data_IF_975487655934
#
_entry.id   IF_975487655934
#
_cell.length_a   1.000
_cell.length_b   1.000
_cell.length_c   1.000
_cell.angle_alpha   90.00
_cell.angle_beta   90.00
_cell.angle_gamma   90.00
#
_symmetry.space_group_name_H-M   'P 1'
#
loop_
_entity.id
_entity.type
_entity.pdbx_description
1 polymer ?
#
# COMPACT_ATOMS: atom_id res chain seq x y z
N UNK A 1 10.55 5.60 -16.40
CA UNK A 1 10.17 4.30 -15.29
C UNK A 1 8.93 3.60 -16.24
N UNK A 2 8.56 3.02 -16.32
CA UNK A 2 7.20 2.51 -17.25
C UNK A 2 6.16 2.51 -16.42
N UNK A 3 4.82 3.01 -16.97
CA UNK A 3 3.65 3.20 -16.60
C UNK A 3 2.94 1.85 -17.07
N UNK A 4 1.83 1.73 -16.41
CA UNK A 4 0.82 0.89 -16.67
C UNK A 4 -0.45 1.12 -16.58
N UNK A 5 -1.24 1.14 -17.32
CA UNK A 5 -2.58 1.54 -17.92
C UNK A 5 -3.74 0.87 -17.03
N UNK A 6 -4.93 0.86 -16.35
CA UNK A 6 -6.29 0.28 -15.67
C UNK A 6 -6.97 1.35 -16.38
N UNK A 7 -7.42 1.46 -17.36
CA UNK A 7 -9.01 2.16 -17.83
C UNK A 7 -8.05 3.41 -17.78
N UNK A 8 -8.61 4.95 -17.37
CA UNK A 8 -7.89 6.15 -17.48
C UNK A 8 -6.19 6.51 -16.67
N UNK A 9 -6.54 5.26 -15.88
CA UNK A 9 -5.22 5.41 -14.36
C UNK A 9 -4.09 4.70 -14.94
N UNK A 10 -2.86 5.86 -15.11
CA UNK A 10 -1.32 5.65 -15.39
C UNK A 10 -1.16 5.09 -13.64
N UNK A 11 -0.31 3.98 -13.56
CA UNK A 11 0.30 3.27 -12.23
C UNK A 11 1.94 3.26 -12.72
N UNK A 12 2.38 3.97 -12.09
CA UNK A 12 4.21 3.89 -12.16
C UNK A 12 4.33 2.81 -11.27
N UNK A 13 5.34 2.23 -11.80
CA UNK A 13 6.26 1.45 -11.23
C UNK A 13 7.66 0.43 -11.73
N UNK A 14 8.22 0.00 -10.88
CA UNK A 14 9.74 0.14 -11.59
C UNK A 14 10.34 -1.77 -11.41
N UNK A 15 10.98 -1.95 -12.31
CA UNK A 15 11.55 -3.62 -12.42
C UNK A 15 12.72 -3.48 -12.42
N UNK A 16 13.15 -4.23 -11.19
CA UNK A 16 14.94 -4.57 -11.11
C UNK A 16 15.03 -5.86 -10.69
N UNK A 17 16.38 -6.17 -11.01
CA UNK A 17 16.51 -7.96 -10.91
C UNK A 17 16.28 -8.59 -12.10
N UNK A 18 16.36 -9.77 -11.90
CA UNK A 18 16.18 -10.91 -12.29
C UNK A 18 15.83 -12.54 -11.64
N UNK A 19 14.96 -13.33 -12.51
CA UNK A 19 14.62 -14.35 -11.91
C UNK A 19 12.93 -14.32 -11.31
N UNK A 20 12.62 -15.73 -10.32
CA UNK A 20 11.27 -15.39 -9.87
C UNK A 20 10.92 -13.79 -9.34
N UNK A 21 9.73 -13.33 -9.85
CA UNK A 21 8.70 -12.74 -9.97
C UNK A 21 8.68 -12.44 -8.74
N UNK A 22 8.71 -11.40 -7.62
CA UNK A 22 7.99 -11.02 -6.65
C UNK A 22 7.62 -9.24 -6.23
N UNK A 23 6.21 -9.19 -6.70
CA UNK A 23 5.19 -7.99 -6.56
C UNK A 23 5.10 -7.07 -5.43
N UNK A 24 5.52 -5.82 -5.17
CA UNK A 24 5.91 -5.37 -4.06
C UNK A 24 4.45 -4.16 -3.82
N UNK A 25 3.61 -3.90 -2.83
CA UNK A 25 2.67 -3.67 -2.78
C UNK A 25 3.02 -2.77 -1.48
N UNK A 26 3.37 -1.07 -1.53
CA UNK A 26 3.41 -0.33 -0.76
C UNK A 26 1.70 0.10 1.13
N UNK A 27 2.61 0.25 1.95
CA UNK A 27 1.76 1.03 3.02
C UNK A 27 1.12 2.02 2.45
N UNK A 28 -0.20 2.45 2.83
CA UNK A 28 -0.45 4.06 2.72
C UNK A 28 0.46 4.56 4.53
N UNK A 29 0.82 5.73 3.93
CA UNK A 29 0.90 6.79 3.12
C UNK A 29 1.98 7.11 2.33
N UNK A 30 3.21 5.90 2.18
CA UNK A 30 3.75 5.39 1.50
C UNK A 30 4.12 5.49 0.09
N UNK A 31 5.08 5.17 -0.89
CA UNK A 31 4.75 4.45 -2.67
C UNK A 31 5.78 3.33 -2.34
N UNK A 32 6.35 3.11 -3.79
CA UNK A 32 7.22 2.18 -3.85
C UNK A 32 9.03 1.98 -3.20
N UNK A 33 8.95 3.59 -3.31
CA UNK A 33 10.31 3.62 -2.21
C UNK A 33 10.70 3.20 -1.32
N UNK A 34 9.50 3.02 -0.54
CA UNK A 34 9.06 1.90 0.80
C UNK A 34 10.20 0.44 0.86
N UNK A 35 9.93 -0.36 -0.70
CA UNK A 35 10.81 -1.16 -0.85
C UNK A 35 12.17 -1.10 -0.76
N UNK A 36 12.68 -0.17 -1.08
CA UNK A 36 14.09 0.15 -1.47
C UNK A 36 15.31 -0.68 -1.09
N UNK A 37 15.40 -0.87 -0.02
CA UNK A 37 16.15 -1.88 0.82
C UNK A 37 15.96 -2.91 0.64
N UNK A 38 14.80 -3.96 0.35
CA UNK A 38 14.30 -5.25 -0.34
C UNK A 38 14.52 -5.25 -1.54
N UNK A 39 14.32 -4.27 -2.66
CA UNK A 39 15.02 -4.63 -3.94
C UNK A 39 16.68 -4.62 -3.93
N UNK A 40 17.16 -3.76 -3.37
CA UNK A 40 18.53 -3.66 -3.06
C UNK A 40 19.24 -5.22 -2.38
N UNK A 41 18.62 -5.96 -1.82
CA UNK A 41 19.20 -7.19 -1.11
C UNK A 41 18.35 -8.53 -2.01
N UNK A 42 17.68 -7.87 -2.55
CA UNK A 42 16.95 -9.60 -3.19
C UNK A 42 16.98 -9.64 -4.62
N UNK A 43 17.28 -7.97 -5.70
CA UNK A 43 17.64 -7.99 -6.83
C UNK A 43 18.30 -9.13 -7.53
N UNK A 44 19.43 -9.47 -6.99
CA UNK A 44 20.73 -10.51 -6.96
C UNK A 44 19.63 -11.80 -7.66
N UNK A 45 19.12 -12.16 -6.94
CA UNK A 45 17.98 -13.74 -6.57
C UNK A 45 17.16 -13.18 -7.69
N UNK A 46 16.22 -12.21 -7.72
CA UNK A 46 14.43 -11.87 -8.02
C UNK A 46 14.25 -11.43 -8.77
N UNK A 47 13.44 -11.07 -9.70
CA UNK A 47 13.11 -9.57 -10.55
C UNK A 47 11.74 -9.24 -9.81
N UNK A 48 12.17 -7.86 -8.65
CA UNK A 48 11.29 -7.17 -8.13
C UNK A 48 10.86 -6.47 -8.80
N UNK A 49 9.42 -6.28 -9.24
CA UNK A 49 8.36 -5.31 -9.24
C UNK A 49 7.37 -4.66 -8.07
N UNK A 50 8.05 -3.06 -7.95
CA UNK A 50 7.44 -2.21 -6.74
C UNK A 50 6.32 -1.31 -7.60
N UNK A 51 5.60 -0.95 -7.32
CA UNK A 51 4.49 -0.30 -7.66
C UNK A 51 4.10 1.49 -6.53
N UNK A 52 2.87 2.23 -6.94
CA UNK A 52 2.99 3.08 -6.07
C UNK A 52 1.46 3.07 -7.14
N UNK A 53 0.52 2.96 -6.07
CA UNK A 53 -0.56 2.69 -5.68
C UNK A 53 -1.56 3.97 -6.40
N UNK A 54 -2.47 3.62 -6.91
CA UNK A 54 -3.46 4.98 -7.75
C UNK A 54 -3.37 5.75 -6.28
N UNK A 55 -3.14 7.16 -6.60
CA UNK A 55 -3.69 7.88 -4.97
C UNK A 55 -1.93 8.40 -4.87
N UNK A 56 -1.11 7.65 -5.15
CA UNK A 56 0.69 7.68 -4.46
C UNK A 56 1.39 7.70 -5.28
N UNK A 57 2.79 8.26 -4.71
CA UNK A 57 3.82 8.42 -5.64
C UNK A 57 3.48 9.37 -6.85
N UNK A 58 4.28 8.46 -7.95
CA UNK A 58 3.88 8.86 -9.27
C UNK A 58 3.03 8.20 -10.71
N UNK A 59 2.26 7.70 -9.37
CA UNK A 59 0.91 7.15 -9.98
C UNK A 59 -0.12 8.23 -10.06
N UNK A 60 -1.17 8.19 -11.19
CA UNK A 60 -2.55 8.89 -10.91
C UNK A 60 -3.36 9.15 -9.91
N UNK A 61 -3.45 10.87 -9.32
CA UNK A 61 -4.42 10.69 -8.31
C UNK A 61 -5.34 11.29 -8.73
N UNK A 62 -6.86 9.88 -9.00
CA UNK A 62 -8.38 10.52 -9.35
C UNK A 62 -8.78 11.11 -7.99
N UNK A 63 -9.59 12.53 -8.44
CA UNK A 63 -10.63 12.98 -7.55
C UNK A 63 -11.88 11.99 -7.13
N UNK A 64 -12.22 11.03 -8.73
CA UNK A 64 -13.33 10.52 -8.51
C UNK A 64 -12.76 9.33 -7.16
N UNK A 65 -14.65 8.63 -6.87
CA UNK A 65 -13.93 7.52 -5.82
C UNK A 65 -13.88 6.45 -6.49
N UNK A 66 -13.04 5.57 -5.51
CA UNK A 66 -12.76 4.29 -6.43
C UNK A 66 -12.72 3.06 -4.82
N UNK A 67 -12.55 1.90 -5.34
CA UNK A 67 -13.12 0.92 -4.73
C UNK A 67 -11.83 0.21 -3.92
N UNK A 68 -11.67 -0.79 -3.37
CA UNK A 68 -10.94 -1.83 -3.24
C UNK A 68 -10.57 -2.68 -4.18
N UNK A 69 -11.73 -3.14 -5.18
CA UNK A 69 -11.43 -4.17 -5.98
C UNK A 69 -10.65 -3.59 -7.26
N UNK A 70 -10.93 -1.75 -7.47
CA UNK A 70 -9.93 -1.16 -8.31
C UNK A 70 -8.65 -0.68 -8.30
N UNK A 71 -8.68 -0.86 -6.68
CA UNK A 71 -6.49 -0.92 -6.15
C UNK A 71 -6.41 -2.58 -7.22
N UNK A 72 -7.31 -3.64 -6.87
CA UNK A 72 -6.95 -5.14 -6.72
C UNK A 72 -6.26 -4.83 -8.70
N UNK A 73 -7.37 -4.31 -9.55
CA UNK A 73 -7.25 -4.39 -10.99
C UNK A 73 -5.88 -3.20 -11.17
N UNK A 74 -5.48 -2.14 -10.19
CA UNK A 74 -4.44 -1.67 -10.88
C UNK A 74 -2.84 -2.80 -10.64
N UNK A 75 -3.18 -3.79 -9.48
CA UNK A 75 -2.55 -4.17 -9.69
C UNK A 75 -1.71 -5.28 -10.51
N UNK A 76 -3.08 -5.77 -11.21
CA UNK A 76 -2.99 -7.06 -11.87
C UNK A 76 -2.55 -5.98 -13.25
N UNK A 77 -3.16 -4.73 -13.45
CA UNK A 77 -2.64 -4.38 -14.87
C UNK A 77 -0.92 -4.14 -14.60
N UNK A 78 -0.57 -3.73 -13.55
CA UNK A 78 1.08 -3.62 -13.21
C UNK A 78 1.53 -4.89 -13.61
N UNK A 79 1.06 -5.88 -13.19
CA UNK A 79 1.92 -7.53 -13.20
C UNK A 79 1.60 -7.81 -14.76
N UNK A 80 0.78 -6.98 -15.79
CA UNK A 80 0.44 -7.55 -17.24
C UNK A 80 1.20 -6.83 -17.99
N UNK A 81 1.09 -5.70 -17.72
CA UNK A 81 2.36 -4.40 -18.12
C UNK A 81 3.89 -4.81 -18.15
N UNK A 82 4.19 -5.56 -16.78
CA UNK A 82 5.65 -5.94 -16.42
C UNK A 82 5.67 -7.63 -17.20
N UNK A 83 5.05 -8.13 -17.57
CA UNK A 83 5.01 -9.90 -17.99
C UNK A 83 5.15 -10.63 -17.00
N UNK A 84 4.44 -10.19 -15.59
CA UNK A 84 4.21 -11.04 -15.06
C UNK A 84 3.33 -12.04 -14.74
N UNK A 85 3.24 -13.34 -15.19
CA UNK A 85 2.12 -14.52 -14.88
C UNK A 85 1.59 -15.03 -14.23
N UNK A 86 2.92 -15.03 -12.43
CA UNK A 86 2.80 -15.35 -11.51
C UNK A 86 3.74 -15.39 -10.93
N UNK A 87 3.35 -14.72 -9.94
CA UNK A 87 4.55 -13.87 -8.49
C UNK A 87 4.59 -14.55 -7.17
N UNK A 88 5.13 -13.83 -6.65
CA UNK A 88 5.45 -13.88 -5.02
C UNK A 88 5.03 -12.66 -4.70
N UNK A 89 3.56 -12.71 -3.56
CA UNK A 89 3.55 -11.27 -3.92
C UNK A 89 3.45 -10.56 -2.01
N UNK A 90 4.46 -9.74 -1.96
CA UNK A 90 5.02 -8.76 -1.01
C UNK A 90 4.00 -7.35 -0.88
N UNK A 91 3.53 -7.38 0.43
CA UNK A 91 2.32 -6.17 0.56
C UNK A 91 2.36 -5.98 2.14
N UNK A 92 2.26 -4.54 2.21
CA UNK A 92 2.17 -3.86 3.74
C UNK A 92 1.04 -3.38 3.93
N UNK A 93 0.75 -3.54 4.59
CA UNK A 93 -0.84 -3.05 5.59
C UNK A 93 -1.96 -3.27 4.49
N UNK A 94 -2.50 -2.05 3.94
CA UNK A 94 -3.32 -2.20 2.94
C UNK A 94 -2.77 -3.02 1.17
N UNK A 95 -1.12 -2.94 1.38
CA UNK A 95 -0.70 -3.81 0.36
C UNK A 95 -1.24 -5.25 0.93
N UNK A 96 -1.34 -6.05 2.00
CA UNK A 96 -1.05 -6.89 2.61
C UNK A 96 -2.59 -7.81 2.28
N UNK A 97 -3.44 -6.47 2.36
CA UNK A 97 -5.18 -6.76 2.41
C UNK A 97 -5.15 -6.65 0.89
N UNK A 98 -4.69 -6.33 -0.40
CA UNK A 98 -4.26 -6.37 -1.72
C UNK A 98 -3.87 -7.65 -1.74
N UNK A 99 -2.81 -7.94 -1.46
CA UNK A 99 -1.69 -9.60 -1.81
C UNK A 99 -3.09 -10.50 -1.08
N UNK A 100 -3.83 -10.72 -0.08
CA UNK A 100 -4.87 -11.27 0.41
C UNK A 100 -5.39 -11.77 -0.60
N UNK A 101 -5.97 -10.28 -1.02
CA UNK A 101 -7.39 -10.48 -1.48
C UNK A 101 -7.14 -10.78 -3.19
N UNK A 102 -6.07 -10.87 -3.75
CA UNK A 102 -5.59 -11.15 -5.23
C UNK A 102 -5.24 -12.76 -5.00
N UNK A 103 -4.74 -13.39 -3.73
CA UNK A 103 -4.45 -14.84 -3.78
C UNK A 103 -5.92 -15.62 -3.47
N UNK A 104 -6.95 -15.00 -3.33
CA UNK A 104 -8.02 -16.07 -2.85
C UNK A 104 -9.24 -16.12 -4.44
N UNK A 105 -8.67 -14.36 -4.98
CA UNK A 105 -9.89 -14.21 -6.22
C UNK A 105 -8.95 -14.54 -6.91
N UNK A 106 -8.16 -14.60 -7.50
CA UNK A 106 -7.33 -15.31 -8.45
C UNK A 106 -5.54 -15.82 -8.16
N UNK A 107 -5.96 -17.27 -7.48
CA UNK A 107 -4.89 -17.93 -7.06
C UNK A 107 -4.00 -18.12 -7.66
N UNK A 108 -4.29 -18.10 -9.56
CA UNK A 108 -3.38 -18.90 -10.66
C UNK A 108 -1.86 -17.58 -10.56
N UNK A 109 -2.06 -16.31 -10.35
CA UNK A 109 -1.65 -15.14 -10.25
C UNK A 109 -0.70 -15.20 -9.04
N UNK A 110 -1.02 -16.34 -8.59
CA UNK A 110 0.04 -16.33 -6.78
C UNK A 110 1.09 -17.09 -6.70
N UNK A 111 2.03 -16.99 -6.17
CA UNK A 111 2.91 -18.64 -5.79
C UNK A 111 3.21 -18.71 -4.43
N UNK A 112 3.46 -17.38 -3.96
CA UNK A 112 3.58 -17.21 -2.27
C UNK A 112 3.08 -15.53 -1.84
N UNK A 113 2.88 -16.03 -0.52
CA UNK A 113 2.47 -14.34 0.11
C UNK A 113 3.07 -14.22 1.01
N UNK A 114 3.40 -12.56 1.28
CA UNK A 114 4.33 -12.02 2.34
C UNK A 114 3.66 -10.91 2.84
N UNK A 115 3.12 -11.00 4.03
CA UNK A 115 1.92 -10.13 4.27
C UNK A 115 2.65 -9.45 5.55
N UNK A 116 2.74 -7.90 5.51
CA UNK A 116 4.12 -7.38 6.36
C UNK A 116 2.90 -5.99 7.27
N UNK A 117 2.85 -6.33 8.56
CA UNK A 117 1.58 -5.31 9.09
C UNK A 117 -0.06 -5.09 8.74
N UNK A 118 -0.36 -6.19 7.96
CA UNK A 118 -1.74 -6.67 7.62
C UNK A 118 -2.73 -7.59 8.51
N UNK A 119 -3.81 -7.34 7.87
CA UNK A 119 -5.12 -7.60 9.05
C UNK A 119 -5.62 -8.89 7.99
N UNK A 120 -5.75 -10.00 8.16
CA UNK A 120 -7.43 -11.15 7.60
C UNK A 120 -8.47 -10.74 8.17
N UNK A 121 -8.72 -10.56 9.41
CA UNK A 121 -9.99 -10.63 10.06
C UNK A 121 -10.74 -8.56 9.02
N UNK A 122 -12.28 -9.40 9.45
CA UNK A 122 -13.06 -8.24 8.83
C UNK A 122 -12.56 -6.87 9.35
N UNK A 123 -12.18 -5.95 8.28
CA UNK A 123 -11.90 -4.60 8.72
C UNK A 123 -13.29 -3.83 9.58
N UNK A 124 -13.45 -4.10 10.99
CA UNK A 124 -14.35 -3.34 11.10
C UNK A 124 -14.78 -1.39 11.32
N UNK A 125 -13.32 -0.95 11.10
CA UNK A 125 -12.97 0.16 11.37
C UNK A 125 -12.72 0.88 10.05
N UNK A 126 -13.06 0.30 8.86
CA UNK A 126 -13.36 1.04 7.90
C UNK A 126 -13.69 2.19 7.25
N UNK A 127 -15.13 1.97 7.41
CA UNK A 127 -16.63 2.37 7.37
C UNK A 127 -16.54 3.71 8.16
N UNK A 128 -16.08 3.27 9.73
CA UNK A 128 -15.96 4.60 10.61
C UNK A 128 -15.04 5.53 10.80
N UNK A 129 -13.85 4.60 9.80
CA UNK A 129 -12.74 5.82 9.45
C UNK A 129 -12.54 6.95 8.67
N UNK A 130 -13.47 6.73 7.51
CA UNK A 130 -14.08 7.09 6.45
C UNK A 130 -15.06 8.33 6.69
N UNK A 131 -16.26 8.23 7.94
CA UNK A 131 -17.05 9.27 8.13
C UNK A 131 -16.52 9.77 9.20
N UNK A 132 -15.47 9.28 10.14
CA UNK A 132 -14.21 9.82 10.97
C UNK A 132 -14.02 11.01 10.04
N UNK A 133 -13.32 10.26 9.59
CA UNK A 133 -12.52 12.09 8.49
C UNK A 133 -13.64 12.44 7.61
N UNK A 134 -15.18 12.46 6.69
CA UNK A 134 -15.61 13.09 6.56
C UNK A 134 -16.32 14.07 7.04
N UNK A 135 -16.72 13.47 8.49
CA UNK A 135 -17.38 14.45 9.25
C UNK A 135 -16.29 15.37 9.82
N UNK A 136 -14.60 14.93 10.51
CA UNK A 136 -14.45 15.95 11.43
C UNK A 136 -12.84 16.08 10.62
N UNK A 137 -12.63 15.97 8.94
CA UNK A 137 -11.31 16.03 8.41
C UNK A 137 -10.24 15.55 9.87
N UNK A 138 -9.18 16.33 9.74
CA UNK A 138 -8.06 16.38 10.36
C UNK A 138 -7.97 16.53 11.96
N UNK A 139 -8.74 16.82 12.62
CA UNK A 139 -9.26 16.50 14.07
C UNK A 139 -9.57 15.22 14.27
N UNK A 140 -10.15 14.43 13.66
CA UNK A 140 -10.33 12.88 13.62
C UNK A 140 -8.96 12.25 13.50
N UNK A 141 -8.28 12.98 12.66
CA UNK A 141 -6.56 11.95 12.90
C UNK A 141 -5.36 12.63 13.65
N UNK A 142 -5.90 13.22 14.46
CA UNK A 142 -5.67 13.46 15.72
C UNK A 142 -5.92 12.69 17.22
N UNK A 143 -7.52 13.10 17.07
CA UNK A 143 -7.61 11.71 18.44
C UNK A 143 -7.16 10.27 17.69
N UNK A 144 -7.55 9.74 16.50
CA UNK A 144 -7.27 8.57 16.44
C UNK A 144 -5.57 8.11 16.63
N UNK A 145 -4.57 9.16 16.07
CA UNK A 145 -3.25 8.98 16.51
C UNK A 145 -3.05 8.82 17.64
N UNK A 146 -3.68 9.94 18.67
CA UNK A 146 -3.60 9.46 20.19
C UNK A 146 -4.04 8.64 20.84
N UNK A 147 -4.86 8.02 20.41
CA UNK A 147 -5.86 6.36 20.75
C UNK A 147 -4.77 5.18 19.94
N UNK A 148 -3.92 5.06 19.42
CA UNK A 148 -2.89 4.35 18.29
C UNK A 148 -1.47 4.06 19.51
N UNK A 149 -1.60 5.44 20.69
CA UNK A 149 -0.76 5.10 21.38
C UNK A 149 -0.66 4.79 22.65
N UNK A 150 0.29 4.45 23.72
CA UNK A 150 0.11 4.14 25.24
C UNK A 150 -0.69 5.06 26.25
N UNK A 151 -1.49 4.84 26.90
CA UNK A 151 -2.16 5.83 28.16
C UNK A 151 -1.01 6.91 28.33
N UNK A 152 -1.62 8.10 28.45
CA UNK A 152 -0.75 9.48 28.82
C UNK A 152 0.87 9.42 28.25
N UNK A 153 0.93 8.69 27.35
CA UNK A 153 2.28 9.15 25.92
C UNK A 153 1.83 10.35 25.50
N UNK A 154 0.66 10.51 24.64
CA UNK A 154 0.92 11.61 23.99
C UNK A 154 0.66 12.92 24.79
N UNK A 155 0.54 12.83 25.85
CA UNK A 155 0.84 13.76 27.55
C UNK A 155 2.25 14.05 27.61
N UNK A 156 3.03 13.41 27.35
CA UNK A 156 4.56 13.65 27.30
C UNK A 156 5.10 14.68 26.35
N UNK A 157 6.53 14.63 27.18
CA UNK A 157 6.94 16.02 25.85
C UNK A 157 7.49 15.46 24.37
N UNK A 158 8.03 13.60 24.88
CA UNK A 158 7.79 12.92 23.52
C UNK A 158 7.08 12.78 22.45
N UNK A 159 6.00 12.16 23.54
CA UNK A 159 5.07 11.64 22.63
C UNK A 159 4.07 12.92 21.84
N UNK A 160 4.33 14.40 22.37
CA UNK A 160 3.75 15.31 21.69
C UNK A 160 4.55 15.87 20.45
N UNK A 161 5.65 15.43 20.40
CA UNK A 161 6.75 16.05 19.21
C UNK A 161 6.63 14.76 17.83
N UNK A 162 6.11 13.12 18.40
CA UNK A 162 6.19 12.35 18.06
C UNK A 162 5.19 12.16 16.88
N UNK A 163 3.61 12.54 17.35
CA UNK A 163 2.27 12.75 17.17
C UNK A 163 2.11 13.40 16.70
N UNK A 164 2.78 15.15 16.42
CA UNK A 164 2.68 16.20 15.85
C UNK A 164 3.73 15.80 14.80
N UNK A 165 4.12 15.44 14.57
CA UNK A 165 5.25 14.60 12.86
C UNK A 165 3.96 13.81 11.93
N UNK A 166 3.11 13.55 12.40
CA UNK A 166 1.68 12.72 12.14
C UNK A 166 0.43 13.62 11.57
N UNK A 167 0.62 14.85 12.16
CA UNK A 167 -0.60 15.91 12.12
C UNK A 167 0.04 17.20 10.85
N UNK A 168 1.13 17.26 10.97
CA UNK A 168 1.58 18.69 10.00
C UNK A 168 1.00 18.71 8.71
N UNK A 169 0.93 19.48 8.22
CA UNK A 169 0.53 19.54 6.76
C UNK A 169 1.45 20.59 6.26
N UNK A 170 2.84 20.21 6.21
CA UNK A 170 3.69 20.66 5.50
C UNK A 170 3.90 20.36 3.78
#
# INVERSE_FOLDING_TARGET
MPFAENGAVRLNYNVVGAGPDVMLIHANPFDRRLWRFQVEDFSDRYRMVAMDLRGYGASDKPDDPFTFDDMMADVLAVCDAAGVKRAIFMGASVGSSLSLRIALDVPDRVSQLVLVGGNAGVASSGAARIAGYENNGMAYRAAHIQDLVAPGFADTRRGRILIDVFLRDD
#
